data_IF_920797800257
#
_entry.id   IF_920797800257
#
_cell.length_a   1.000
_cell.length_b   1.000
_cell.length_c   1.000
_cell.angle_alpha   90.00
_cell.angle_beta   90.00
_cell.angle_gamma   90.00
#
_symmetry.space_group_name_H-M   'P 1'
#
loop_
_entity.id
_entity.type
_entity.pdbx_description
1 polymer ?
#
# COMPACT_ATOMS: atom_id res chain seq x y z
N UNK A 1 45.75 -65.57 -7.73
CA UNK A 1 44.18 -65.27 -7.47
C UNK A 1 43.93 -64.31 -6.84
N UNK A 2 43.40 -63.13 -7.25
CA UNK A 2 43.59 -61.79 -7.06
C UNK A 2 41.83 -61.77 -7.04
N UNK A 3 41.44 -61.04 -5.64
CA UNK A 3 39.63 -60.96 -5.74
C UNK A 3 39.54 -59.55 -5.55
N UNK A 4 39.33 -59.04 -6.87
CA UNK A 4 38.55 -57.04 -6.91
C UNK A 4 37.14 -57.05 -5.70
N UNK A 5 37.25 -56.64 -4.94
CA UNK A 5 36.27 -55.97 -4.18
C UNK A 5 36.05 -54.64 -5.01
N UNK A 6 34.82 -55.31 -5.58
CA UNK A 6 34.37 -53.51 -6.17
C UNK A 6 33.24 -53.10 -4.67
N UNK A 7 33.75 -51.82 -4.48
CA UNK A 7 32.99 -50.73 -3.83
C UNK A 7 31.87 -49.60 -4.49
N UNK A 8 30.63 -50.38 -4.38
CA UNK A 8 29.44 -49.26 -5.02
C UNK A 8 28.95 -48.47 -4.20
N UNK A 9 29.56 -47.03 -4.69
CA UNK A 9 29.59 -45.77 -3.80
C UNK A 9 28.03 -45.76 -4.12
N UNK A 10 26.97 -45.84 -3.08
CA UNK A 10 25.32 -45.30 -3.49
C UNK A 10 25.46 -43.90 -2.68
N UNK A 11 25.41 -43.05 -4.15
CA UNK A 11 25.37 -41.57 -3.85
C UNK A 11 24.20 -41.09 -3.61
N UNK A 12 23.12 -40.98 -2.79
CA UNK A 12 22.21 -40.28 -2.01
C UNK A 12 21.88 -38.88 -2.73
N UNK A 13 21.12 -39.14 -3.65
CA UNK A 13 20.87 -37.77 -4.03
C UNK A 13 19.61 -37.25 -3.72
N UNK A 14 19.55 -36.33 -2.07
CA UNK A 14 19.14 -35.65 -1.45
C UNK A 14 18.24 -34.45 -1.98
N UNK A 15 16.80 -34.96 -3.08
CA UNK A 15 16.31 -34.22 -3.58
C UNK A 15 15.55 -33.12 -2.56
N UNK A 16 15.71 -31.54 -2.62
CA UNK A 16 15.42 -30.35 -2.09
C UNK A 16 13.77 -30.79 -1.75
N UNK A 17 13.53 -31.09 -0.84
CA UNK A 17 11.94 -31.10 -0.42
C UNK A 17 11.41 -29.78 -1.19
N UNK A 18 10.76 -29.57 -1.60
CA UNK A 18 9.86 -28.07 -2.31
C UNK A 18 8.82 -28.31 -1.26
N UNK A 19 8.75 -27.61 -0.19
CA UNK A 19 7.92 -27.32 0.61
C UNK A 19 7.09 -26.58 -0.14
N UNK A 20 5.72 -27.06 -0.86
CA UNK A 20 4.87 -26.25 -1.32
C UNK A 20 3.43 -25.67 -0.43
N UNK A 21 4.20 -24.96 -0.06
CA UNK A 21 3.58 -23.70 1.00
C UNK A 21 2.48 -23.00 0.29
N UNK A 22 0.80 -23.53 0.65
CA UNK A 22 0.02 -22.87 0.23
C UNK A 22 0.38 -21.62 -0.28
N UNK A 23 -0.28 -20.95 -1.09
CA UNK A 23 -0.67 -19.50 -1.07
C UNK A 23 -1.40 -18.60 -0.12
N UNK A 24 -0.84 -17.45 -0.05
CA UNK A 24 -1.52 -16.37 0.72
C UNK A 24 -2.11 -15.02 -0.40
N UNK A 25 -3.47 -14.93 -0.16
CA UNK A 25 -4.08 -13.85 -1.10
C UNK A 25 -4.49 -12.73 -0.51
N UNK A 26 -3.58 -11.88 -1.29
CA UNK A 26 -3.50 -10.27 -0.64
C UNK A 26 -4.71 -9.42 -1.48
N UNK A 27 -5.57 -8.27 -1.42
CA UNK A 27 -5.67 -7.49 -2.22
C UNK A 27 -5.02 -6.03 -2.59
N UNK A 28 -5.32 -5.76 -3.08
CA UNK A 28 -4.38 -4.16 -3.80
C UNK A 28 -5.15 -3.53 -4.94
N UNK A 29 -5.25 -2.25 -4.45
CA UNK A 29 -6.37 -1.12 -5.27
C UNK A 29 -5.19 -0.77 -6.52
N UNK A 30 -6.39 -1.15 -7.44
CA UNK A 30 -6.03 -0.77 -9.03
C UNK A 30 -5.61 1.14 -8.58
N UNK A 31 -6.03 1.63 -7.66
CA UNK A 31 -5.62 3.35 -7.28
C UNK A 31 -4.59 3.74 -6.47
N UNK A 32 -4.00 2.74 -6.34
CA UNK A 32 -2.68 2.86 -5.62
C UNK A 32 -1.23 3.07 -7.14
N UNK A 33 -0.84 3.66 -6.62
CA UNK A 33 0.82 4.52 -7.26
C UNK A 33 1.83 4.17 -6.62
N UNK A 34 3.12 4.09 -7.16
CA UNK A 34 4.58 4.25 -6.54
C UNK A 34 4.65 5.18 -5.57
N UNK A 35 4.81 4.57 -4.49
CA UNK A 35 5.54 3.91 -4.12
C UNK A 35 5.06 2.47 -3.84
N UNK A 36 3.40 2.89 -3.43
CA UNK A 36 3.39 2.08 -2.62
C UNK A 36 2.52 1.08 -3.66
N UNK A 37 1.96 0.86 -4.97
CA UNK A 37 2.30 -0.18 -6.21
C UNK A 37 2.54 0.39 -7.32
N UNK A 38 3.36 -0.48 -8.37
CA UNK A 38 3.16 -0.52 -9.64
C UNK A 38 2.19 -1.80 -10.67
N UNK A 39 1.78 -1.47 -11.60
CA UNK A 39 1.11 -2.77 -11.88
C UNK A 39 1.90 -2.59 -13.55
N UNK A 40 1.15 -4.19 -13.93
CA UNK A 40 1.84 -4.38 -15.68
C UNK A 40 0.65 -5.44 -15.27
N UNK A 41 0.18 -5.22 -16.66
CA UNK A 41 -0.63 -5.83 -17.23
C UNK A 41 -1.98 -6.58 -16.11
N UNK A 42 -2.53 -5.60 -15.30
CA UNK A 42 -3.19 -5.67 -14.22
C UNK A 42 -2.77 -6.47 -13.04
N UNK A 43 -1.75 -7.14 -12.71
CA UNK A 43 -0.68 -7.49 -12.08
C UNK A 43 0.05 -6.26 -10.95
N UNK A 44 0.05 -6.50 -10.02
CA UNK A 44 1.13 -5.64 -9.05
C UNK A 44 2.84 -6.40 -9.32
N UNK A 45 3.17 -5.42 -10.00
CA UNK A 45 4.65 -5.66 -10.13
C UNK A 45 5.78 -5.42 -9.45
N UNK A 46 5.57 -4.27 -8.45
CA UNK A 46 6.25 -3.72 -7.44
C UNK A 46 5.34 -2.89 -6.26
N UNK A 47 6.39 -2.29 -5.55
CA UNK A 47 5.73 -1.50 -4.45
C UNK A 47 5.67 -1.97 -3.30
N UNK A 48 5.63 -1.26 -1.91
CA UNK A 48 5.51 -1.53 -0.79
C UNK A 48 4.49 -2.71 0.00
N UNK A 49 3.41 -2.35 -0.84
CA UNK A 49 2.02 -3.26 -0.38
C UNK A 49 2.70 -4.66 -0.77
N UNK A 50 3.09 -4.95 -2.20
CA UNK A 50 4.11 -6.19 -2.54
C UNK A 50 4.80 -6.74 -2.02
N UNK A 51 5.77 -6.32 -1.90
CA UNK A 51 7.21 -6.12 -0.89
C UNK A 51 6.44 -7.03 0.81
N UNK A 52 5.35 -6.13 1.49
CA UNK A 52 4.97 -6.50 2.50
C UNK A 52 4.28 -7.75 2.64
N UNK A 53 3.47 -7.87 1.77
CA UNK A 53 2.28 -9.07 1.11
C UNK A 53 3.76 -10.31 1.19
N UNK A 54 4.18 -10.49 0.01
CA UNK A 54 5.74 -11.46 0.04
C UNK A 54 6.49 -11.36 1.26
N UNK A 55 6.64 -10.61 2.18
CA UNK A 55 7.45 -10.62 3.18
C UNK A 55 6.42 -11.74 4.31
N UNK A 56 5.94 -11.12 4.51
CA UNK A 56 4.33 -12.03 5.50
C UNK A 56 4.30 -13.73 4.81
N UNK A 57 4.23 -13.91 3.27
CA UNK A 57 3.80 -14.86 3.01
C UNK A 57 5.36 -15.71 3.16
N UNK A 58 6.32 -15.12 3.05
CA UNK A 58 7.53 -15.79 3.45
C UNK A 58 7.79 -16.48 4.90
N UNK A 59 7.37 -15.63 5.90
CA UNK A 59 7.46 -16.24 7.46
C UNK A 59 6.61 -17.33 7.59
N UNK A 60 5.44 -17.33 6.78
CA UNK A 60 4.76 -18.49 6.74
C UNK A 60 5.12 -20.18 6.29
N UNK A 61 6.21 -19.82 5.40
CA UNK A 61 6.03 -21.00 3.91
C UNK A 61 5.54 -20.84 3.44
N UNK A 62 5.13 -19.68 3.09
CA UNK A 62 4.06 -19.69 1.40
C UNK A 62 4.95 -18.80 0.86
N UNK A 63 3.59 -18.44 -0.45
CA UNK A 63 3.68 -17.19 -1.79
C UNK A 63 2.77 -16.60 -1.87
N UNK A 64 3.07 -15.28 -1.95
CA UNK A 64 1.86 -14.47 -2.11
C UNK A 64 1.69 -13.91 -3.56
N UNK A 65 0.50 -14.27 -3.35
CA UNK A 65 -0.41 -14.06 -4.40
C UNK A 65 -1.60 -12.41 -4.43
N UNK A 66 -1.65 -11.94 -5.48
CA UNK A 66 -2.48 -10.27 -5.27
C UNK A 66 -3.24 -10.79 -6.51
N UNK A 67 -4.80 -9.90 -5.51
CA UNK A 67 -5.83 -9.78 -6.48
C UNK A 67 -5.82 -7.87 -6.41
N UNK A 68 -6.10 -7.58 -7.51
CA UNK A 68 -5.69 -6.11 -8.13
C UNK A 68 -7.24 -5.60 -8.18
N UNK A 69 -7.75 -4.36 -7.22
CA UNK A 69 -9.27 -5.06 -7.06
C UNK A 69 -9.98 -3.20 -7.31
N UNK A 70 -10.87 -2.81 -7.98
CA UNK A 70 -11.18 -1.24 -7.35
C UNK A 70 -11.74 -1.05 -6.17
N UNK A 71 -11.18 0.41 -5.38
CA UNK A 71 -10.98 0.15 -4.22
C UNK A 71 -12.62 0.28 -2.91
N UNK A 72 -13.67 0.60 -3.66
CA UNK A 72 -15.12 -0.37 -3.10
C UNK A 72 -15.18 -1.37 -3.27
N UNK A 73 -14.36 -2.45 -3.70
CA UNK A 73 -14.77 -3.94 -3.26
C UNK A 73 -13.44 -4.77 -2.68
N UNK A 74 -12.43 -3.76 -2.13
CA UNK A 74 -11.27 -4.07 -1.40
C UNK A 74 -12.22 -5.34 0.16
N UNK A 75 -13.30 -4.41 0.68
CA UNK A 75 -13.80 -5.20 1.97
C UNK A 75 -14.41 -6.02 1.51
N UNK A 76 -15.18 -6.04 0.82
CA UNK A 76 -16.00 -7.60 0.82
C UNK A 76 -14.87 -8.31 0.40
N UNK A 77 -13.96 -8.60 -1.09
CA UNK A 77 -13.02 -9.77 -1.12
C UNK A 77 -12.58 -10.05 0.41
N UNK A 78 -12.61 -9.56 1.37
CA UNK A 78 -12.20 -9.91 2.62
C UNK A 78 -12.97 -10.22 3.36
N UNK A 79 -14.41 -10.06 3.62
CA UNK A 79 -15.36 -10.53 4.56
C UNK A 79 -15.82 -11.27 3.89
N UNK A 80 -15.70 -11.82 1.94
CA UNK A 80 -16.47 -12.95 1.45
C UNK A 80 -15.30 -14.63 1.83
N UNK A 81 -13.85 -13.70 2.77
CA UNK A 81 -12.99 -14.74 1.94
C UNK A 81 -12.09 -15.24 0.94
N UNK A 82 -12.41 -14.16 -0.49
CA UNK A 82 -11.81 -14.80 -1.71
C UNK A 82 -10.51 -13.83 -1.57
N UNK A 83 -9.93 -13.10 -0.40
CA UNK A 83 -8.67 -12.31 -0.23
C UNK A 83 -8.51 -12.87 1.53
N UNK A 84 -6.84 -13.33 1.77
CA UNK A 84 -6.75 -13.61 3.16
C UNK A 84 -6.30 -11.95 3.62
N UNK A 85 -5.87 -10.84 3.15
CA UNK A 85 -5.29 -9.94 3.76
C UNK A 85 -5.38 -8.46 2.57
N UNK A 86 -4.51 -7.24 3.56
CA UNK A 86 -5.08 -5.99 2.73
C UNK A 86 -3.91 -4.90 3.75
N UNK A 87 -2.88 -4.64 3.11
CA UNK A 87 -2.33 -4.13 3.71
C UNK A 87 -2.02 -2.67 3.17
N UNK A 88 -1.03 -1.64 3.94
CA UNK A 88 -1.57 -0.15 3.89
C UNK A 88 -3.15 0.13 4.01
N UNK A 89 -3.58 -0.02 5.39
CA UNK A 89 -4.98 -0.05 4.87
C UNK A 89 -4.71 0.73 6.75
N UNK A 90 -5.86 1.85 7.20
CA UNK A 90 -6.55 2.41 8.30
C UNK A 90 -7.64 1.96 8.56
N UNK A 91 -7.97 1.45 9.94
CA UNK A 91 -9.53 0.59 10.38
C UNK A 91 -10.78 1.96 10.21
N UNK A 92 -10.16 3.18 9.84
CA UNK A 92 -11.29 4.39 9.85
C UNK A 92 -11.51 4.53 8.11
N UNK A 93 -10.89 3.95 7.45
CA UNK A 93 -11.10 3.26 6.18
C UNK A 93 -11.90 2.67 5.77
N UNK A 94 -11.80 1.94 6.30
CA UNK A 94 -12.44 0.26 6.18
C UNK A 94 -14.07 0.48 6.88
N UNK A 95 -15.25 0.28 5.60
CA UNK A 95 -16.28 0.22 6.67
C UNK A 95 -16.39 -0.59 8.01
N UNK A 96 -17.24 -0.63 8.89
CA UNK A 96 -16.90 -2.05 10.03
C UNK A 96 -17.17 -3.19 9.72
N UNK A 97 -16.01 -3.83 9.14
CA UNK A 97 -15.79 -5.11 8.74
C UNK A 97 -14.92 -5.60 10.04
N UNK A 98 -15.71 -6.87 10.79
CA UNK A 98 -14.85 -7.39 11.46
C UNK A 98 -13.45 -8.23 11.00
N UNK A 99 -12.70 -7.44 10.48
CA UNK A 99 -11.30 -7.45 10.69
C UNK A 99 -10.17 -7.69 11.27
N UNK A 100 -9.31 -8.89 11.46
CA UNK A 100 -8.24 -8.88 12.67
C UNK A 100 -7.14 -8.28 11.77
N UNK A 101 -6.30 -7.03 12.63
CA UNK A 101 -5.34 -5.82 12.80
C UNK A 101 -3.94 -6.23 13.20
N UNK A 102 -2.80 -5.81 12.30
CA UNK A 102 -1.78 -5.82 12.64
C UNK A 102 -1.48 -4.96 13.26
N UNK A 103 -0.52 -4.52 14.02
CA UNK A 103 -0.04 -3.65 14.97
C UNK A 103 0.41 -2.46 13.54
N UNK A 104 0.02 -1.02 13.90
CA UNK A 104 0.52 -0.18 13.08
C UNK A 104 2.05 -0.21 12.10
N UNK A 105 2.34 -0.64 11.11
CA UNK A 105 3.71 -0.57 10.47
C UNK A 105 4.17 0.29 9.94
N UNK A 106 3.70 1.28 9.27
CA UNK A 106 3.88 2.32 7.84
C UNK A 106 3.17 3.37 8.67
N UNK A 107 4.21 4.94 9.18
CA UNK A 107 3.75 6.11 9.04
C UNK A 107 3.83 6.74 8.13
N UNK A 108 2.57 7.43 7.83
CA UNK A 108 2.37 8.63 6.64
C UNK A 108 1.62 9.82 6.67
N UNK A 109 1.28 10.67 6.09
CA UNK A 109 0.48 11.86 6.73
C UNK A 109 -0.78 12.01 4.90
N UNK A 110 -1.26 12.77 5.00
CA UNK A 110 -1.98 13.42 4.17
C UNK A 110 -1.80 14.59 4.07
N UNK A 111 -1.41 14.82 2.48
CA UNK A 111 -1.02 16.34 2.30
C UNK A 111 -2.11 17.29 1.79
N UNK A 112 -2.46 17.88 1.61
CA UNK A 112 -2.85 19.16 0.54
C UNK A 112 -1.58 19.96 -0.09
N UNK A 113 -1.57 19.52 -1.42
CA UNK A 113 -0.35 20.22 -1.89
C UNK A 113 -0.46 21.86 -2.74
N UNK A 114 0.08 22.44 -2.37
CA UNK A 114 -0.27 23.95 -3.45
C UNK A 114 0.81 24.08 -4.38
N UNK A 115 -0.06 24.22 -5.92
CA UNK A 115 0.88 24.31 -7.05
C UNK A 115 2.00 25.15 -6.43
N UNK A 116 2.98 25.78 -7.93
CA UNK A 116 4.18 26.78 -8.02
C UNK A 116 3.78 28.02 -7.74
N UNK A 117 2.71 28.37 -8.15
CA UNK A 117 2.16 29.75 -7.86
C UNK A 117 1.25 30.09 -6.48
N UNK A 118 1.09 28.99 -5.64
CA UNK A 118 0.57 29.45 -4.32
C UNK A 118 1.84 29.63 -3.37
N UNK A 119 1.07 31.28 -2.68
CA UNK A 119 2.10 31.51 -1.50
C UNK A 119 1.90 31.00 -0.24
N UNK A 120 1.21 30.88 -0.12
CA UNK A 120 0.46 30.59 1.52
C UNK A 120 -0.47 29.25 1.43
N UNK A 121 -0.53 28.37 2.53
CA UNK A 121 -1.74 27.41 2.59
C UNK A 121 -1.34 27.29 4.73
N UNK A 122 -1.92 28.02 4.99
CA UNK A 122 -2.29 27.93 6.27
C UNK A 122 -3.13 27.08 7.40
N UNK A 123 -3.96 27.06 6.41
CA UNK A 123 -5.10 26.29 7.60
C UNK A 123 -6.39 25.21 6.19
N UNK A 124 -6.85 24.21 6.53
CA UNK A 124 -7.81 23.64 5.60
C UNK A 124 -9.17 24.63 4.94
N UNK A 125 -8.97 25.97 5.97
CA UNK A 125 -10.15 26.66 5.60
C UNK A 125 -9.67 27.45 4.19
N UNK A 126 -8.41 27.71 4.16
CA UNK A 126 -8.20 28.28 2.66
C UNK A 126 -8.43 27.92 1.52
N UNK A 127 -8.59 26.46 1.66
CA UNK A 127 -9.53 25.52 1.00
C UNK A 127 -10.67 25.34 0.30
N UNK A 128 -11.79 26.57 1.15
CA UNK A 128 -13.20 26.36 1.07
C UNK A 128 -13.61 27.12 -0.50
N UNK A 129 -14.31 26.14 -1.10
CA UNK A 129 -14.91 26.32 -2.66
C UNK A 129 -13.77 26.23 -3.74
N UNK A 130 -12.40 25.99 -3.31
CA UNK A 130 -11.40 25.34 -4.59
C UNK A 130 -11.63 24.39 -4.68
N UNK A 131 -11.12 24.16 -6.14
CA UNK A 131 -10.91 22.98 -6.70
C UNK A 131 -9.90 21.81 -6.17
N UNK A 132 -10.30 20.73 -5.66
CA UNK A 132 -8.82 20.20 -4.86
C UNK A 132 -9.01 18.78 -5.48
N UNK A 133 -8.00 18.53 -6.23
CA UNK A 133 -7.25 17.33 -6.92
C UNK A 133 -7.54 16.52 -5.43
N UNK A 134 -8.32 15.46 -5.95
CA UNK A 134 -9.10 13.95 -5.48
C UNK A 134 -8.74 12.78 -5.82
N UNK A 135 -8.24 11.78 -5.48
CA UNK A 135 -8.89 10.52 -5.78
C UNK A 135 -10.30 9.67 -5.72
N UNK A 136 -10.27 9.35 -7.16
CA UNK A 136 -12.21 8.93 -6.78
C UNK A 136 -12.24 7.76 -5.84
N UNK A 137 -13.13 7.24 -5.27
CA UNK A 137 -13.49 6.36 -4.20
C UNK A 137 -12.77 6.86 -2.56
N UNK A 138 -11.91 7.58 -2.48
CA UNK A 138 -11.01 7.65 -1.06
C UNK A 138 -12.05 8.25 -0.92
N UNK A 139 -12.26 8.66 0.43
CA UNK A 139 -12.66 9.37 1.82
C UNK A 139 -11.49 10.35 2.33
N UNK A 140 -12.08 12.04 2.69
CA UNK A 140 -11.23 12.89 3.34
C UNK A 140 -11.63 13.16 4.67
N UNK A 141 -11.99 12.72 5.38
CA UNK A 141 -12.92 12.89 6.87
C UNK A 141 -12.71 14.45 7.31
N UNK A 142 -11.70 14.80 7.22
CA UNK A 142 -10.69 15.98 8.34
C UNK A 142 -10.97 17.11 7.71
N UNK A 143 -11.29 16.92 6.02
CA UNK A 143 -11.61 18.03 4.96
C UNK A 143 -13.35 18.12 5.29
N UNK A 144 -13.47 16.60 5.20
CA UNK A 144 -15.32 16.76 5.14
C UNK A 144 -16.04 17.29 6.75
N UNK A 145 -15.35 17.32 7.52
CA UNK A 145 -15.32 17.87 8.80
C UNK A 145 -15.35 19.25 8.77
N UNK A 146 -14.36 19.82 8.01
CA UNK A 146 -13.51 21.67 8.03
C UNK A 146 -14.49 22.46 6.74
N UNK A 147 -14.56 21.67 5.57
CA UNK A 147 -14.67 22.83 4.57
C UNK A 147 -16.31 22.03 4.66
N UNK A 148 -17.05 20.88 4.53
CA UNK A 148 -18.60 20.79 4.45
C UNK A 148 -19.08 21.12 3.36
N UNK A 149 -19.87 21.29 3.02
CA UNK A 149 -20.39 21.35 1.47
C UNK A 149 -19.91 22.55 0.90
N UNK A 150 -18.51 23.28 1.57
CA UNK A 150 -17.56 23.99 0.13
C UNK A 150 -16.20 23.04 0.24
N UNK A 151 -16.55 22.16 0.37
CA UNK A 151 -15.50 20.98 -0.50
C UNK A 151 -15.33 20.24 -1.71
N UNK A 152 -15.03 21.19 -2.57
CA UNK A 152 -15.62 20.89 -4.08
C UNK A 152 -13.92 20.19 -4.71
N UNK A 153 -14.43 18.92 -4.76
CA UNK A 153 -13.86 17.80 -5.50
C UNK A 153 -13.14 18.08 -7.25
N UNK A 154 -12.14 17.60 -7.01
CA UNK A 154 -11.83 17.54 -8.43
C UNK A 154 -11.61 15.76 -8.56
N UNK A 155 -11.96 14.86 -8.96
CA UNK A 155 -11.16 13.54 -8.90
C UNK A 155 -10.68 12.61 -9.80
N UNK A 156 -9.71 12.21 -9.67
CA UNK A 156 -9.00 12.08 -10.90
C UNK A 156 -8.62 10.35 -10.11
N UNK A 157 -8.18 9.17 -10.90
CA UNK A 157 -7.96 7.69 -11.05
C UNK A 157 -7.16 7.37 -9.92
N UNK A 158 -5.73 8.16 -10.02
CA UNK A 158 -4.72 8.32 -8.96
C UNK A 158 -4.15 9.34 -8.22
N UNK A 159 -3.00 9.14 -7.38
CA UNK A 159 -2.57 10.34 -6.48
C UNK A 159 -1.70 10.93 -7.66
N UNK A 160 -0.76 10.08 -8.65
CA UNK A 160 0.15 10.97 -9.57
C UNK A 160 -0.85 11.82 -10.34
N UNK A 161 -1.85 10.99 -11.00
CA UNK A 161 -2.39 12.08 -12.06
C UNK A 161 -2.80 12.85 -11.30
N UNK A 162 -3.42 13.42 -10.04
CA UNK A 162 -3.43 14.69 -9.59
C UNK A 162 -2.28 15.36 -9.10
N UNK A 163 -1.09 15.01 -8.98
CA UNK A 163 0.35 15.78 -9.18
C UNK A 163 0.56 15.99 -10.43
N UNK A 164 0.28 15.37 -11.78
CA UNK A 164 0.38 15.45 -13.09
C UNK A 164 -0.82 17.26 -13.36
N UNK A 165 -1.75 17.24 -12.85
CA UNK A 165 -2.69 17.87 -12.81
C UNK A 165 -2.18 19.23 -12.19
N UNK A 166 -1.28 19.10 -10.79
CA UNK A 166 -1.17 19.94 -10.31
C UNK A 166 0.18 20.63 -10.94
N UNK A 167 0.95 20.12 -11.41
CA UNK A 167 2.25 20.60 -11.84
C UNK A 167 1.78 21.26 -13.30
N UNK A 168 1.14 20.92 -13.75
CA UNK A 168 0.51 21.22 -15.44
C UNK A 168 -0.55 22.59 -14.97
N UNK A 169 -0.36 23.31 -13.87
CA UNK A 169 -1.74 24.23 -13.37
C UNK A 169 -3.05 24.10 -13.45
N UNK A 170 -3.76 22.43 -13.66
CA UNK A 170 -4.94 21.93 -13.94
C UNK A 170 -5.83 22.69 -13.21
N UNK A 171 -5.26 22.65 -11.34
CA UNK A 171 -5.67 22.40 -10.48
C UNK A 171 -4.54 23.34 -9.60
N UNK A 172 -5.51 24.38 -8.44
CA UNK A 172 -4.22 24.97 -7.83
C UNK A 172 -3.90 24.26 -6.46
N UNK A 173 -4.42 23.19 -6.07
CA UNK A 173 -4.37 22.01 -4.53
C UNK A 173 -4.14 20.74 -5.26
N UNK A 174 -4.27 19.58 -4.63
CA UNK A 174 -4.48 18.21 -4.56
C UNK A 174 -4.00 17.60 -3.32
N UNK A 175 -4.98 16.34 -3.48
CA UNK A 175 -4.28 15.90 -1.94
C UNK A 175 -3.46 14.62 -2.55
N UNK A 176 -2.60 14.39 -1.96
CA UNK A 176 -1.36 13.00 -2.25
C UNK A 176 -0.68 12.98 -0.27
N UNK A 177 -0.60 11.45 -0.60
CA UNK A 177 0.26 11.32 1.11
C UNK A 177 1.98 11.38 0.78
N UNK A 178 2.17 11.15 2.03
CA UNK A 178 3.29 12.06 1.75
C UNK A 178 4.53 11.05 0.77
N UNK A 179 4.54 10.04 1.47
CA UNK A 179 5.43 8.49 0.52
C UNK A 179 5.20 8.90 -0.86
N UNK A 180 4.01 9.31 -1.43
CA UNK A 180 3.87 9.26 -2.71
C UNK A 180 4.55 10.35 -3.25
N UNK A 181 4.46 11.37 -2.66
CA UNK A 181 4.65 13.01 -2.98
C UNK A 181 6.26 12.74 -2.75
N UNK A 182 7.13 12.49 -1.91
CA UNK A 182 8.80 11.72 -1.81
C UNK A 182 9.12 11.65 -3.03
N UNK A 183 8.19 10.14 -3.45
CA UNK A 183 8.93 9.52 -4.19
C UNK A 183 8.74 9.66 -5.78
N UNK A 184 7.18 10.36 -6.30
CA UNK A 184 7.18 10.85 -7.48
C UNK A 184 8.37 12.52 -7.62
N UNK A 185 8.36 12.86 -7.02
CA UNK A 185 9.34 14.45 -7.31
C UNK A 185 10.96 13.70 -6.75
N UNK A 186 10.67 12.79 -6.71
CA UNK A 186 12.30 12.04 -7.05
C UNK A 186 12.58 11.20 -8.30
N UNK A 187 11.58 10.75 -8.71
CA UNK A 187 11.61 9.80 -10.12
C UNK A 187 10.83 10.30 -11.01
N UNK A 188 9.98 10.50 -11.17
CA UNK A 188 8.89 10.65 -12.33
C UNK A 188 8.49 12.47 -12.35
N UNK A 189 8.35 13.24 -11.32
CA UNK A 189 8.25 14.65 -11.47
C UNK A 189 8.93 15.22 -11.15
N UNK A 190 10.66 14.92 -11.28
CA UNK A 190 11.99 15.72 -10.67
C UNK A 190 11.78 16.81 -10.82
N UNK A 191 11.22 17.65 -12.38
CA UNK A 191 11.20 19.30 -12.41
C UNK A 191 10.41 19.65 -11.80
N UNK A 192 9.31 18.82 -11.19
CA UNK A 192 8.13 19.49 -10.38
C UNK A 192 8.46 20.28 -8.86
N UNK A 193 8.54 21.57 -9.03
CA UNK A 193 8.56 22.26 -7.20
C UNK A 193 7.53 22.52 -6.78
N UNK A 194 6.66 21.72 -6.01
CA UNK A 194 5.60 21.78 -5.16
C UNK A 194 5.31 22.87 -4.40
N UNK A 195 4.64 23.72 -4.22
CA UNK A 195 4.33 24.95 -3.65
C UNK A 195 4.20 23.99 -1.94
N UNK A 196 3.44 25.38 -1.30
CA UNK A 196 3.50 25.09 0.15
C UNK A 196 2.63 24.02 0.50
N UNK A 197 2.61 23.09 1.61
CA UNK A 197 1.46 21.91 1.93
C UNK A 197 1.26 22.19 3.38
N UNK A 198 0.13 21.52 3.47
CA UNK A 198 -0.10 21.41 4.53
C UNK A 198 -1.20 20.07 4.82
N UNK A 199 -0.58 19.71 6.36
CA UNK A 199 -0.80 18.16 6.69
C UNK A 199 -2.28 17.97 7.04
N UNK A 200 -3.16 17.44 6.24
CA UNK A 200 -4.88 17.34 6.62
C UNK A 200 -5.10 16.20 7.38
N UNK A 201 -4.30 14.75 7.81
CA UNK A 201 -4.34 13.62 8.31
C UNK A 201 -3.44 13.11 8.54
N UNK A 202 -2.71 12.15 9.38
CA UNK A 202 -1.40 11.44 9.67
C UNK A 202 -2.07 10.26 10.36
N UNK A 203 -1.35 9.10 9.90
CA UNK A 203 -1.64 7.99 10.37
C UNK A 203 -0.67 6.61 10.18
N UNK A 204 -1.14 5.74 10.74
CA UNK A 204 0.17 4.61 10.93
C UNK A 204 -0.55 3.27 10.21
N UNK A 205 -0.41 3.20 8.99
CA UNK A 205 -0.98 1.91 8.15
C UNK A 205 -0.70 0.77 9.18
N UNK A 206 -1.46 -0.39 8.79
CA UNK A 206 -1.49 -1.58 9.30
C UNK A 206 -1.83 -2.97 7.90
N UNK A 207 -1.81 -3.77 8.41
CA UNK A 207 -2.30 -4.83 7.67
C UNK A 207 -3.83 -5.55 7.95
N UNK A 208 -4.78 -5.59 7.09
CA UNK A 208 -5.94 -5.88 7.95
C UNK A 208 -6.14 -7.13 7.09
N UNK A 209 -6.71 -8.74 8.07
CA UNK A 209 -6.90 -9.72 7.38
C UNK A 209 -8.13 -10.44 8.05
N UNK A 210 -8.51 -11.22 6.59
CA UNK A 210 -9.66 -11.75 6.51
C UNK A 210 -10.12 -12.53 7.62
N UNK A 211 -11.34 -12.83 8.70
CA UNK A 211 -11.44 -13.71 9.37
C UNK A 211 -12.12 -15.04 8.31
N UNK A 212 -12.30 -15.42 7.42
CA UNK A 212 -12.90 -15.91 6.58
C UNK A 212 -11.52 -16.72 5.39
N UNK A 213 -10.55 -16.07 5.64
CA UNK A 213 -9.44 -16.28 4.96
C UNK A 213 -8.44 -17.65 4.37
N UNK A 214 -8.27 -18.11 3.83
CA UNK A 214 -8.16 -20.01 3.47
C UNK A 214 -6.42 -19.56 4.57
N UNK A 215 -5.72 -18.91 4.91
CA UNK A 215 -4.81 -18.41 6.21
C UNK A 215 -5.37 -18.31 7.19
N UNK A 216 -5.05 -18.50 8.21
CA UNK A 216 -5.80 -18.17 9.85
C UNK A 216 -5.07 -16.85 10.00
N UNK A 217 -6.07 -15.66 9.82
CA UNK A 217 -5.55 -14.37 10.13
C UNK A 217 -4.65 -14.43 11.18
N UNK A 218 -5.20 -15.29 12.88
CA UNK A 218 -3.71 -15.07 13.43
C UNK A 218 -2.56 -15.31 13.29
N UNK A 219 -2.57 -15.80 12.38
CA UNK A 219 -0.85 -16.82 12.15
C UNK A 219 -0.33 -15.32 11.04
N UNK A 220 -1.27 -14.88 10.06
CA UNK A 220 -0.97 -13.42 9.15
C UNK A 220 -0.24 -12.46 10.36
N UNK A 221 -1.39 -11.74 10.99
CA UNK A 221 -1.25 -11.04 12.04
C UNK A 221 0.38 -10.94 12.95
N UNK A 222 0.64 -12.18 13.89
CA UNK A 222 1.73 -12.68 14.02
C UNK A 222 3.08 -12.24 12.90
N UNK A 223 2.84 -12.50 12.10
CA UNK A 223 3.84 -12.72 10.96
C UNK A 223 3.92 -11.00 10.01
N UNK A 224 2.87 -10.22 10.28
CA UNK A 224 3.39 -8.86 10.09
C UNK A 224 3.60 -8.19 11.25
N UNK A 225 3.38 -8.53 12.49
CA UNK A 225 4.06 -7.94 13.38
C UNK A 225 5.27 -8.11 13.84
N UNK A 226 5.63 -9.07 13.57
CA UNK A 226 6.98 -9.89 13.77
C UNK A 226 7.76 -8.90 12.44
N UNK A 227 7.83 -8.47 11.57
CA UNK A 227 8.28 -7.76 10.77
C UNK A 227 8.51 -6.33 11.02
N UNK A 228 7.83 -5.93 11.72
CA UNK A 228 8.25 -4.38 12.76
C UNK A 228 9.26 -4.61 13.64
N UNK A 229 9.30 -5.78 14.15
CA UNK A 229 10.47 -5.88 15.16
C UNK A 229 11.77 -6.79 14.95
N UNK A 230 11.72 -7.03 13.54
CA UNK A 230 13.25 -7.68 13.04
C UNK A 230 13.28 -6.41 12.12
N UNK A 231 13.28 -5.23 12.27
CA UNK A 231 13.85 -4.30 10.82
C UNK A 231 13.08 -4.52 9.53
N UNK A 232 12.66 -5.62 9.03
CA UNK A 232 12.11 -5.60 7.47
C UNK A 232 11.54 -4.51 7.29
N UNK A 233 9.99 -3.63 7.95
CA UNK A 233 9.26 -2.88 7.41
C UNK A 233 10.27 -1.74 7.30
N UNK A 234 11.48 -1.44 7.94
CA UNK A 234 12.31 -0.47 7.69
C UNK A 234 13.23 -0.62 6.29
N UNK A 235 13.70 -1.77 6.26
CA UNK A 235 14.56 -2.18 5.30
C UNK A 235 13.31 -2.62 3.97
N UNK A 236 12.01 -2.25 3.95
CA UNK A 236 11.20 -2.33 2.78
C UNK A 236 10.94 -0.76 2.36
N UNK A 237 11.03 -0.21 3.29
CA UNK A 237 10.68 1.50 3.50
C UNK A 237 11.77 2.20 2.77
N UNK A 238 13.43 1.59 3.16
CA UNK A 238 14.18 2.25 2.49
C UNK A 238 14.54 2.06 1.33
N UNK A 239 13.95 1.15 0.53
CA UNK A 239 14.11 1.12 -0.80
C UNK A 239 13.33 2.16 -1.78
N UNK A 240 12.32 2.54 -1.15
CA UNK A 240 11.37 3.51 -1.67
C UNK A 240 11.42 5.38 -1.08
N UNK A 241 12.43 5.66 -0.63
CA UNK A 241 12.91 6.88 0.29
C UNK A 241 14.30 7.28 -0.49
#
# INVERSE_FOLDING_TARGET
MLRRLLLASLLLCAAPIAWAGGEVVFVASENNTMPLAAFEDGQISNGIVKDLGQAIARRLGRTARFLTLPRNRLVSALTDGQADGLCYAVPAWLEPAQLRWSRPLIPNRDLVVGGTRIASLTSAADLADEPIGTVLGYRYPELDSVLGNRFRRDDAPDMISNLRKLAAGRVRYAIVDQLTLLYETRTTLRDFKPGPSLTVASFVASCAFSPKGKVPAEDLQRSADALLLDGTIDAILARYR
#
